data_IF_820518066215
#
_entry.id   IF_820518066215
#
_cell.length_a   1.000
_cell.length_b   1.000
_cell.length_c   1.000
_cell.angle_alpha   90.00
_cell.angle_beta   90.00
_cell.angle_gamma   90.00
#
_symmetry.space_group_name_H-M   'P 1'
#
loop_
_entity.id
_entity.type
_entity.pdbx_description
1 polymer ?
#
# COMPACT_ATOMS: atom_id res chain seq x y z
N UNK A 1 -8.88 -24.19 -23.26
CA UNK A 1 -8.84 -22.68 -23.65
C UNK A 1 -8.63 -21.84 -23.09
N UNK A 2 -8.96 -21.57 -22.12
CA UNK A 2 -9.57 -20.00 -21.80
C UNK A 2 -8.02 -19.61 -20.52
N UNK A 3 -7.35 -20.84 -20.15
CA UNK A 3 -5.82 -20.35 -19.76
C UNK A 3 -5.12 -20.25 -20.28
N UNK A 4 -5.23 -20.76 -21.71
CA UNK A 4 -4.16 -20.18 -23.30
C UNK A 4 -4.19 -18.75 -23.33
N UNK A 5 -5.12 -18.30 -23.51
CA UNK A 5 -5.72 -17.24 -23.85
C UNK A 5 -5.12 -16.03 -22.79
N UNK A 6 -5.45 -16.50 -21.52
CA UNK A 6 -5.01 -15.68 -20.53
C UNK A 6 -3.37 -15.34 -20.36
N UNK A 7 -2.60 -16.85 -20.58
CA UNK A 7 -1.43 -16.68 -20.48
C UNK A 7 -0.92 -16.11 -21.55
N UNK A 8 -0.98 -15.56 -23.18
CA UNK A 8 -0.84 -14.96 -23.99
C UNK A 8 -0.90 -13.63 -23.85
N UNK A 9 -2.20 -13.43 -23.12
CA UNK A 9 -2.49 -11.86 -22.44
C UNK A 9 -1.01 -11.59 -21.58
N UNK A 10 -1.02 -12.20 -20.23
CA UNK A 10 -0.06 -12.00 -19.46
C UNK A 10 1.58 -11.84 -20.03
N UNK A 11 1.51 -12.68 -20.98
CA UNK A 11 2.80 -12.45 -21.74
C UNK A 11 3.35 -11.36 -22.65
N UNK A 12 2.03 -11.08 -23.31
CA UNK A 12 1.55 -10.04 -23.82
C UNK A 12 1.70 -8.66 -23.47
N UNK A 13 1.58 -8.43 -22.11
CA UNK A 13 1.30 -7.13 -21.44
C UNK A 13 2.63 -7.27 -20.60
N UNK A 14 3.67 -8.10 -20.16
CA UNK A 14 4.65 -8.52 -19.80
C UNK A 14 5.80 -7.72 -20.90
N UNK A 15 5.55 -7.94 -22.10
CA UNK A 15 6.75 -7.64 -23.07
C UNK A 15 6.42 -6.11 -23.19
N UNK A 16 5.03 -5.57 -22.57
CA UNK A 16 5.05 -4.09 -23.09
C UNK A 16 5.60 -3.73 -22.07
N UNK A 17 5.34 -4.15 -20.84
CA UNK A 17 5.92 -3.75 -19.77
C UNK A 17 7.51 -3.28 -19.62
N UNK A 18 7.87 -4.30 -19.91
CA UNK A 18 9.20 -4.42 -20.18
C UNK A 18 9.98 -3.23 -21.02
N UNK A 19 9.36 -3.01 -22.33
CA UNK A 19 9.34 -1.69 -23.05
C UNK A 19 9.62 -0.49 -22.45
N UNK A 20 8.25 -0.29 -21.85
CA UNK A 20 8.09 0.88 -20.82
C UNK A 20 9.08 1.30 -19.89
N UNK A 21 10.23 0.63 -19.32
CA UNK A 21 10.80 0.69 -18.04
C UNK A 21 11.81 1.49 -18.47
N UNK A 22 11.98 2.83 -17.97
CA UNK A 22 12.85 3.60 -17.73
C UNK A 22 14.43 3.07 -18.25
N UNK A 23 15.11 3.12 -18.75
CA UNK A 23 16.28 2.38 -19.05
C UNK A 23 17.64 3.39 -18.09
N UNK A 24 17.20 4.74 -18.02
CA UNK A 24 18.28 5.41 -16.82
C UNK A 24 17.64 5.01 -15.47
N UNK A 25 16.51 4.80 -15.02
CA UNK A 25 16.50 4.59 -13.53
C UNK A 25 15.75 3.51 -13.35
N UNK A 26 15.60 2.49 -14.30
CA UNK A 26 14.72 1.51 -13.88
C UNK A 26 12.80 1.79 -13.50
N UNK A 27 12.51 2.70 -13.58
CA UNK A 27 11.37 3.06 -13.11
C UNK A 27 10.36 2.97 -14.34
N UNK A 28 9.12 3.16 -13.89
CA UNK A 28 7.84 3.49 -14.93
C UNK A 28 6.80 4.28 -14.51
N UNK A 29 6.31 5.36 -15.91
CA UNK A 29 5.89 6.39 -15.58
C UNK A 29 5.97 7.45 -15.21
N UNK A 30 7.50 7.72 -14.99
CA UNK A 30 8.02 9.08 -14.53
C UNK A 30 7.79 10.30 -15.29
N UNK A 31 7.46 11.09 -14.58
CA UNK A 31 6.96 12.67 -14.95
C UNK A 31 8.40 13.10 -15.58
N UNK A 32 8.43 13.82 -16.28
CA UNK A 32 9.43 15.24 -17.07
C UNK A 32 9.81 16.52 -15.42
N UNK A 33 8.61 16.79 -15.04
CA UNK A 33 8.70 17.86 -14.04
C UNK A 33 7.29 17.03 -12.94
N UNK A 34 7.57 17.66 -11.56
CA UNK A 34 6.34 17.25 -10.64
C UNK A 34 7.26 15.90 -9.59
N UNK A 35 6.35 15.64 -8.59
CA UNK A 35 6.69 14.22 -7.83
C UNK A 35 6.77 13.22 -8.49
N UNK A 36 8.01 12.31 -8.08
CA UNK A 36 8.08 10.85 -8.68
C UNK A 36 6.96 9.93 -7.65
N UNK A 37 6.10 8.98 -8.29
CA UNK A 37 5.88 7.49 -7.43
C UNK A 37 6.15 6.72 -7.51
N UNK A 38 7.14 6.10 -6.68
CA UNK A 38 7.82 4.95 -6.76
C UNK A 38 6.28 3.73 -6.58
N UNK A 39 5.11 3.93 -6.01
CA UNK A 39 3.92 3.19 -6.04
C UNK A 39 3.69 2.44 -7.59
N UNK A 40 4.22 3.48 -8.71
CA UNK A 40 3.85 3.21 -9.96
C UNK A 40 4.52 2.21 -10.09
N UNK A 41 5.81 2.09 -10.41
CA UNK A 41 6.47 1.17 -10.06
C UNK A 41 6.56 -0.26 -9.13
N UNK A 42 6.09 -0.15 -7.91
CA UNK A 42 5.30 -1.22 -7.18
C UNK A 42 4.24 -1.96 -7.85
N UNK A 43 3.33 -1.22 -8.41
CA UNK A 43 2.34 -2.09 -9.35
C UNK A 43 2.75 -3.13 -10.23
N UNK A 44 3.48 -2.42 -11.50
CA UNK A 44 3.84 -3.12 -12.66
C UNK A 44 4.86 -4.34 -11.94
N UNK A 45 5.93 -4.45 -11.05
CA UNK A 45 6.74 -5.14 -10.37
C UNK A 45 5.78 -6.46 -9.31
N UNK A 46 4.83 -5.73 -8.64
CA UNK A 46 4.12 -6.71 -8.04
C UNK A 46 3.06 -7.80 -8.96
N UNK A 47 2.54 -7.10 -10.46
CA UNK A 47 1.75 -7.76 -11.71
C UNK A 47 2.81 -8.80 -12.24
N UNK A 48 3.91 -8.24 -12.27
CA UNK A 48 5.37 -9.15 -12.60
C UNK A 48 5.64 -10.36 -12.22
N UNK A 49 5.78 -10.24 -10.80
CA UNK A 49 6.25 -11.25 -9.74
C UNK A 49 4.94 -12.43 -9.55
N UNK A 50 3.48 -12.15 -9.90
CA UNK A 50 2.82 -12.92 -9.99
C UNK A 50 2.63 -14.31 -11.22
N UNK A 51 4.06 -13.71 -11.96
CA UNK A 51 3.99 -15.07 -13.37
C UNK A 51 5.34 -15.67 -12.11
N UNK A 52 4.95 -17.14 -12.71
CA UNK A 52 5.35 -18.07 -12.04
C UNK A 52 6.82 -18.33 -12.42
N UNK A 53 7.25 -17.81 -13.63
CA UNK A 53 8.63 -17.67 -14.09
C UNK A 53 9.46 -16.30 -14.08
N UNK A 54 9.02 -15.33 -13.49
CA UNK A 54 9.55 -14.00 -12.89
C UNK A 54 9.62 -13.70 -11.57
N UNK A 55 11.18 -13.51 -10.93
CA UNK A 55 11.64 -13.62 -9.59
C UNK A 55 12.68 -12.36 -9.31
N UNK A 56 13.07 -12.06 -8.11
CA UNK A 56 14.22 -10.94 -7.99
C UNK A 56 15.54 -11.57 -9.21
N UNK A 57 15.44 -12.41 -9.72
CA UNK A 57 16.69 -12.38 -10.87
C UNK A 57 16.34 -12.02 -12.05
N UNK A 58 15.51 -11.59 -12.24
CA UNK A 58 14.92 -11.00 -13.62
C UNK A 58 15.77 -9.66 -13.78
N UNK A 59 16.21 -9.15 -14.59
CA UNK A 59 16.92 -7.84 -15.05
C UNK A 59 15.97 -6.53 -14.49
N UNK A 60 14.68 -6.92 -15.47
CA UNK A 60 13.42 -5.96 -15.30
C UNK A 60 13.15 -5.76 -13.57
N UNK A 61 13.10 -6.79 -13.36
CA UNK A 61 12.58 -6.88 -11.67
C UNK A 61 13.61 -5.97 -10.68
N UNK A 62 15.14 -6.63 -11.12
CA UNK A 62 16.26 -6.12 -10.24
C UNK A 62 15.95 -4.70 -10.35
N UNK A 63 15.83 -3.95 -11.21
CA UNK A 63 16.32 -2.29 -11.61
C UNK A 63 14.95 -1.46 -10.96
N UNK A 64 14.03 -2.53 -11.02
CA UNK A 64 12.52 -2.04 -10.54
C UNK A 64 12.67 -1.69 -9.01
N UNK A 65 13.34 -2.71 -8.17
CA UNK A 65 13.34 -2.79 -7.32
C UNK A 65 14.67 -1.75 -6.90
N UNK A 66 15.54 -1.79 -6.98
CA UNK A 66 16.88 -1.12 -6.88
C UNK A 66 15.87 0.58 -7.23
N UNK A 67 15.20 0.84 -7.93
CA UNK A 67 14.55 2.12 -7.96
C UNK A 67 13.91 2.15 -6.66
N UNK A 68 12.61 1.46 -6.51
CA UNK A 68 11.98 1.66 -4.99
C UNK A 68 12.93 1.82 -3.92
N UNK A 69 13.64 1.24 -3.97
CA UNK A 69 15.09 1.33 -2.67
C UNK A 69 15.42 2.73 -2.55
N UNK A 70 15.83 3.54 -3.83
CA UNK A 70 16.03 4.89 -3.79
C UNK A 70 15.51 6.12 -3.33
N UNK A 71 13.86 5.87 -2.86
CA UNK A 71 12.71 6.67 -2.60
C UNK A 71 12.87 6.04 -1.34
N UNK A 72 13.57 4.81 -0.46
CA UNK A 72 13.06 5.28 0.74
C UNK A 72 13.99 5.56 1.96
N UNK A 73 12.90 6.74 2.83
CA UNK A 73 13.21 7.33 3.68
C UNK A 73 13.97 7.07 4.92
N UNK A 74 14.87 7.85 5.73
CA UNK A 74 14.84 7.87 7.23
C UNK A 74 13.82 6.94 7.76
N UNK A 75 13.31 7.37 8.05
CA UNK A 75 12.06 7.17 8.75
C UNK A 75 10.82 5.72 8.96
N UNK A 76 12.03 5.07 7.40
CA UNK A 76 11.13 4.08 6.78
C UNK A 76 10.01 3.94 5.31
N UNK A 77 9.25 5.62 5.46
CA UNK A 77 8.29 5.68 4.19
C UNK A 77 9.36 5.54 3.00
N UNK A 78 8.70 5.14 1.85
CA UNK A 78 9.20 4.90 0.28
C UNK A 78 8.55 6.03 -0.46
N UNK A 79 8.81 7.02 -0.64
CA UNK A 79 8.25 8.02 -1.10
C UNK A 79 9.26 9.29 -1.66
N UNK A 80 9.00 10.35 -2.93
CA UNK A 80 9.46 11.59 -3.29
C UNK A 80 9.18 12.06 -2.11
N UNK A 81 8.02 12.87 -2.34
CA UNK A 81 7.56 14.23 -1.12
C UNK A 81 6.34 14.18 -1.33
N UNK A 82 5.32 13.45 -1.73
CA UNK A 82 3.52 13.38 -1.51
C UNK A 82 3.35 11.80 -1.70
N UNK A 83 1.83 11.99 -1.02
CA UNK A 83 1.31 10.62 -0.38
C UNK A 83 2.21 9.64 0.00
N UNK A 84 2.70 9.37 0.93
CA UNK A 84 3.84 8.65 1.45
C UNK A 84 3.10 7.35 1.44
N UNK A 85 1.91 7.59 2.24
CA UNK A 85 1.54 6.32 3.20
C UNK A 85 1.08 5.28 1.73
N UNK A 86 0.78 5.90 0.46
CA UNK A 86 0.13 5.18 -0.48
C UNK A 86 1.49 4.56 -0.93
N UNK A 87 2.44 5.26 -1.37
CA UNK A 87 3.70 4.75 -2.26
C UNK A 87 4.47 3.68 -1.46
N UNK A 88 4.46 4.00 -0.10
CA UNK A 88 5.04 3.18 1.25
C UNK A 88 4.55 1.28 1.08
N UNK A 89 2.95 1.71 1.30
CA UNK A 89 2.29 0.18 1.32
C UNK A 89 1.95 -0.55 0.00
N UNK A 90 2.08 -0.03 -1.45
CA UNK A 90 1.87 -0.94 -2.34
C UNK A 90 3.73 -0.90 -2.83
N UNK A 91 4.87 -0.10 -2.46
CA UNK A 91 6.54 -0.37 -2.73
C UNK A 91 6.39 -1.37 -1.35
N UNK A 92 5.70 -2.00 -0.31
CA UNK A 92 5.78 -2.93 0.54
C UNK A 92 5.40 -4.42 0.16
N UNK A 93 4.41 -4.05 -0.55
CA UNK A 93 3.83 -4.86 -1.10
C UNK A 93 4.74 -5.89 -1.91
N UNK A 94 5.25 -5.00 -3.13
CA UNK A 94 6.45 -5.12 -3.96
C UNK A 94 7.72 -5.95 -3.67
N UNK A 95 8.22 -5.00 -2.46
CA UNK A 95 9.57 -5.73 -1.84
C UNK A 95 9.00 -7.03 -1.18
N UNK A 96 8.07 -7.46 -0.58
CA UNK A 96 7.86 -8.41 0.11
C UNK A 96 7.98 -9.87 -0.85
N UNK A 97 7.15 -9.25 -2.33
CA UNK A 97 7.01 -10.43 -2.87
C UNK A 97 7.90 -10.79 -3.72
N UNK A 98 9.48 -9.83 -4.04
CA UNK A 98 10.81 -10.20 -4.65
C UNK A 98 11.79 -10.95 -3.66
N UNK A 99 11.49 -10.94 -2.69
CA UNK A 99 12.35 -11.81 -1.43
C UNK A 99 14.07 -11.46 -1.73
N UNK A 100 14.38 -10.39 -1.81
CA UNK A 100 15.56 -10.25 -2.01
C UNK A 100 16.76 -9.80 -0.76
N UNK A 101 17.54 -10.03 -0.56
CA UNK A 101 18.24 -9.50 0.73
C UNK A 101 18.04 -7.62 0.85
N UNK A 102 18.10 -7.07 0.01
CA UNK A 102 17.99 -5.92 -0.09
C UNK A 102 16.55 -5.07 0.05
N UNK A 103 15.73 -5.91 -0.57
CA UNK A 103 14.16 -5.85 -0.31
C UNK A 103 13.64 -6.17 1.32
N UNK A 104 14.34 -7.21 1.64
CA UNK A 104 14.15 -7.90 3.50
C UNK A 104 14.72 -6.72 3.99
N UNK A 105 15.52 -5.95 4.30
CA UNK A 105 15.95 -4.82 4.88
C UNK A 105 15.34 -3.55 4.95
N UNK A 106 14.66 -3.30 3.71
CA UNK A 106 13.10 -2.20 3.77
C UNK A 106 11.92 -2.59 4.64
N UNK A 107 11.75 -3.52 4.55
CA UNK A 107 10.77 -4.59 5.55
C UNK A 107 9.94 -3.59 6.04
N UNK A 108 11.16 -3.74 7.60
CA UNK A 108 10.54 -3.44 8.79
C UNK A 108 10.77 -2.15 9.19
N UNK A 109 11.61 -1.17 8.47
CA UNK A 109 10.92 0.24 8.32
C UNK A 109 9.50 0.78 7.73
N UNK A 110 8.95 0.26 6.60
CA UNK A 110 8.29 0.55 5.85
C UNK A 110 7.38 0.05 6.46
N UNK A 111 6.74 -1.16 7.41
CA UNK A 111 6.05 -1.96 8.40
C UNK A 111 6.29 -0.76 9.23
N UNK A 112 6.92 -0.69 10.24
CA UNK A 112 7.16 0.46 11.24
C UNK A 112 6.04 2.01 11.01
N UNK A 113 6.59 2.38 9.66
CA UNK A 113 6.15 3.83 9.39
C UNK A 113 4.55 3.96 8.96
N UNK A 114 4.39 2.76 8.29
CA UNK A 114 2.25 2.43 7.94
C UNK A 114 1.67 2.17 9.10
N UNK A 115 2.27 1.54 10.26
CA UNK A 115 1.45 1.66 11.03
C UNK A 115 1.24 2.63 12.22
N UNK A 116 2.29 3.51 12.15
CA UNK A 116 2.55 5.00 12.95
C UNK A 116 1.74 6.05 11.95
N UNK A 117 1.54 5.55 11.22
CA UNK A 117 0.55 6.77 10.17
C UNK A 117 -1.00 6.21 10.91
N UNK A 118 -1.05 5.31 10.65
CA UNK A 118 -2.48 4.62 10.89
C UNK A 118 -3.07 5.79 12.26
N UNK A 119 -4.57 5.98 11.92
CA UNK A 119 -4.95 6.79 13.01
C UNK A 119 -5.34 6.08 14.17
N UNK A 120 -5.30 6.54 15.35
CA UNK A 120 -4.38 5.51 16.43
C UNK A 120 -4.93 6.87 17.38
N UNK A 121 -4.66 6.19 18.84
CA UNK A 121 -4.09 7.42 20.29
C UNK A 121 -3.18 7.56 20.10
N UNK A 122 -1.96 7.32 19.22
CA UNK A 122 -0.72 7.28 18.75
C UNK A 122 0.23 7.89 17.58
N UNK A 123 -1.05 8.12 17.03
CA UNK A 123 -0.58 8.28 15.34
C UNK A 123 0.08 10.02 15.52
N UNK A 124 1.23 10.12 14.52
CA UNK A 124 2.27 10.82 14.57
C UNK A 124 1.95 11.69 13.73
N UNK A 125 0.75 12.17 13.46
CA UNK A 125 0.45 13.69 13.12
C UNK A 125 -0.93 13.74 13.56
N UNK A 126 -1.24 15.26 13.96
CA UNK A 126 -2.26 15.30 14.18
C UNK A 126 -2.49 17.02 14.16
N UNK A 127 -2.60 17.72 13.11
CA UNK A 127 -2.63 19.26 12.75
C UNK A 127 -4.17 19.63 12.92
N UNK A 128 -4.98 18.66 12.23
CA UNK A 128 -6.65 18.72 12.04
C UNK A 128 -7.51 18.15 12.87
N UNK A 129 -6.95 17.34 13.12
CA UNK A 129 -7.98 16.16 13.63
C UNK A 129 -8.06 16.18 15.37
N UNK A 130 -6.82 16.68 16.15
CA UNK A 130 -6.40 16.19 17.18
C UNK A 130 -6.23 15.11 17.49
N UNK A 131 -6.22 14.61 18.84
CA UNK A 131 -5.89 12.71 19.24
C UNK A 131 -7.11 12.18 18.34
N UNK A 132 -6.78 11.13 17.91
CA UNK A 132 -7.98 9.93 17.46
C UNK A 132 -8.42 8.81 18.34
N UNK A 133 -8.96 8.85 19.31
CA UNK A 133 -9.09 7.85 20.29
C UNK A 133 -10.48 7.04 19.02
N UNK A 134 -10.39 5.69 19.94
CA UNK A 134 -10.97 4.65 19.38
C UNK A 134 -12.66 5.56 19.03
N UNK A 135 -13.41 6.36 19.75
CA UNK A 135 -14.45 6.54 20.00
C UNK A 135 -14.59 7.75 18.54
N UNK A 136 -13.40 8.21 18.03
CA UNK A 136 -13.50 9.20 16.55
C UNK A 136 -13.73 7.91 15.53
N UNK A 137 -14.59 8.83 14.62
CA UNK A 137 -14.88 7.85 13.07
C UNK A 137 -13.59 7.63 12.35
N UNK A 138 -12.31 7.96 12.55
CA UNK A 138 -11.24 8.40 11.59
C UNK A 138 -10.65 6.77 12.23
N UNK A 139 -10.90 6.47 13.67
CA UNK A 139 -9.94 5.56 13.88
C UNK A 139 -9.66 4.21 13.42
N UNK A 140 -8.36 3.69 13.34
CA UNK A 140 -7.97 2.64 12.53
C UNK A 140 -7.88 2.79 11.03
N UNK A 141 -8.26 3.69 10.24
CA UNK A 141 -8.15 4.21 9.38
C UNK A 141 -6.79 4.74 8.58
N UNK A 142 -6.42 5.15 7.45
CA UNK A 142 -5.20 5.60 7.24
C UNK A 142 -5.36 6.32 5.91
N UNK A 143 -4.83 7.43 5.07
CA UNK A 143 -5.04 8.23 4.51
C UNK A 143 -3.78 8.55 3.63
N UNK A 144 -3.59 9.66 3.29
CA UNK A 144 -2.57 9.52 2.24
C UNK A 144 -0.82 10.11 3.26
N UNK A 145 -1.17 10.25 4.11
CA UNK A 145 -0.44 10.51 5.17
C UNK A 145 -1.23 10.90 6.83
N UNK A 146 -0.61 11.61 7.73
CA UNK A 146 -0.71 11.49 8.76
C UNK A 146 -1.80 13.03 9.31
N UNK A 147 -2.61 13.52 7.74
CA UNK A 147 -3.30 14.26 7.82
C UNK A 147 -4.87 14.24 6.89
N UNK A 148 -5.38 14.85 7.37
CA UNK A 148 -6.69 14.57 6.55
C UNK A 148 -7.60 13.18 6.50
N UNK A 149 -8.67 13.03 5.99
CA UNK A 149 -9.32 11.91 6.58
C UNK A 149 -9.14 10.63 5.69
N UNK A 150 -9.15 9.63 6.37
CA UNK A 150 -8.98 8.26 5.90
C UNK A 150 -9.95 7.81 5.32
N UNK A 151 -9.34 6.69 3.79
CA UNK A 151 -10.21 6.09 3.20
C UNK A 151 -10.14 4.96 2.93
N UNK A 152 -10.98 3.83 1.94
CA UNK A 152 -10.65 2.55 1.95
C UNK A 152 -9.86 2.12 1.37
N UNK A 153 -9.37 2.75 0.28
CA UNK A 153 -8.27 2.44 -0.72
C UNK A 153 -6.68 2.52 -0.22
N UNK A 154 -6.12 3.82 1.05
CA UNK A 154 -5.22 4.00 1.41
C UNK A 154 -5.20 2.34 2.59
N UNK A 155 -5.88 1.97 2.93
CA UNK A 155 -6.53 1.17 4.26
C UNK A 155 -6.14 -0.16 3.38
N UNK A 156 -6.76 -0.28 2.09
CA UNK A 156 -6.66 -1.34 1.61
C UNK A 156 -5.06 -1.93 0.84
N UNK A 157 -4.59 -0.71 0.71
CA UNK A 157 -3.23 -0.93 -0.04
C UNK A 157 -2.04 -1.51 1.08
N UNK A 158 -2.87 -0.89 2.33
CA UNK A 158 -2.00 -0.77 3.99
C UNK A 158 -1.70 -2.39 4.72
N UNK A 159 -3.25 -2.56 4.21
CA UNK A 159 -3.16 -4.31 4.77
C UNK A 159 -2.56 -5.17 3.65
N UNK A 160 -2.57 -5.19 2.52
CA UNK A 160 -2.01 -5.85 1.55
C UNK A 160 -0.32 -5.72 1.90
N UNK A 161 -0.27 -4.26 1.97
CA UNK A 161 1.46 -4.38 2.42
C UNK A 161 1.96 -5.41 3.69
N UNK A 162 1.37 -4.83 4.35
CA UNK A 162 1.65 -5.43 5.49
C UNK A 162 1.52 -7.08 5.94
N UNK A 163 0.35 -7.65 5.25
CA UNK A 163 -0.17 -8.97 5.14
C UNK A 163 1.29 -9.38 4.17
N UNK A 164 1.22 -9.42 2.81
CA UNK A 164 2.42 -9.58 1.78
C UNK A 164 3.88 -9.66 2.54
N UNK A 165 4.34 -8.94 3.39
CA UNK A 165 5.33 -8.52 4.51
C UNK A 165 5.55 -9.50 5.36
N UNK A 166 4.17 -10.23 5.96
CA UNK A 166 4.66 -11.27 7.19
C UNK A 166 4.01 -10.52 8.32
N UNK A 167 3.42 -9.99 8.50
CA UNK A 167 3.01 -8.86 9.27
C UNK A 167 1.81 -9.95 10.38
N UNK A 168 1.73 -10.23 11.30
CA UNK A 168 0.44 -11.14 12.02
C UNK A 168 -0.63 -10.45 11.91
N UNK A 169 -1.98 -11.08 11.24
CA UNK A 169 -3.05 -10.46 11.38
C UNK A 169 -3.87 -9.83 12.82
N UNK A 170 -3.14 -10.87 13.70
CA UNK A 170 -3.93 -10.52 15.37
C UNK A 170 -2.52 -9.28 15.35
N UNK A 171 -1.42 -8.36 14.62
CA UNK A 171 -1.47 -6.81 15.37
C UNK A 171 -2.34 -6.20 15.13
N UNK A 172 -1.76 -4.92 16.02
CA UNK A 172 -2.70 -3.86 16.61
C UNK A 172 -3.63 -3.42 15.30
N UNK A 173 -2.55 -3.28 14.25
CA UNK A 173 -3.23 -2.28 13.37
C UNK A 173 -4.25 -2.90 12.31
N UNK A 174 -4.06 -4.34 12.29
CA UNK A 174 -4.99 -5.20 11.56
C UNK A 174 -6.71 -4.95 12.57
N UNK A 175 -6.57 -4.80 13.79
CA UNK A 175 -7.37 -4.84 14.36
C UNK A 175 -7.92 -3.52 14.35
N UNK A 176 -7.31 -2.55 14.58
CA UNK A 176 -7.98 -1.37 14.56
C UNK A 176 -8.42 -0.71 13.13
N UNK A 177 -8.05 -1.58 11.88
CA UNK A 177 -8.29 -1.46 10.72
C UNK A 177 -10.02 -2.13 10.25
N UNK A 178 -10.50 -3.10 11.18
CA UNK A 178 -11.47 -3.71 11.58
C UNK A 178 -12.96 -2.61 11.98
N UNK A 179 -12.12 -1.98 12.84
CA UNK A 179 -12.99 -1.05 13.09
C UNK A 179 -13.48 -0.22 12.29
N UNK A 180 -12.28 0.78 11.49
CA UNK A 180 -12.47 1.39 10.69
C UNK A 180 -13.26 0.91 9.53
N UNK A 181 -12.87 -0.40 8.61
CA UNK A 181 -14.05 -1.48 7.88
C UNK A 181 -15.61 -1.23 8.65
N UNK A 182 -15.81 -1.64 9.67
CA UNK A 182 -16.81 -1.62 10.03
C UNK A 182 -18.01 -0.44 10.27
N UNK A 183 -17.38 0.46 10.55
CA UNK A 183 -17.62 2.12 10.39
C UNK A 183 -18.25 2.46 9.09
N UNK A 184 -17.19 2.05 7.64
CA UNK A 184 -17.65 2.51 6.75
C UNK A 184 -18.76 1.85 5.90
N UNK A 185 -19.46 0.74 6.83
CA UNK A 185 -20.29 0.01 6.16
C UNK A 185 -21.80 0.84 7.24
N UNK A 186 -22.85 1.00 6.27
CA UNK A 186 -24.39 1.48 6.88
C UNK A 186 -24.71 0.67 7.04
N UNK A 187 -24.71 0.16 8.39
CA UNK A 187 -25.44 -0.90 8.75
C UNK A 187 -25.23 -1.22 10.94
N UNK A 188 -26.02 -0.86 11.13
CA UNK A 188 -26.10 -0.45 13.15
C UNK A 188 -25.88 -1.50 13.75
N UNK A 189 -25.81 -2.61 12.95
CA UNK A 189 -25.29 -4.12 13.59
C UNK A 189 -24.14 -4.28 14.12
N UNK A 190 -23.21 -3.48 13.33
CA UNK A 190 -21.17 -3.48 13.44
C UNK A 190 -21.08 -1.99 13.41
N UNK A 191 -21.68 -1.04 12.78
CA UNK A 191 -21.02 0.33 12.70
C UNK A 191 -21.85 1.28 14.31
N UNK A 192 -20.88 1.18 14.94
CA UNK A 192 -20.99 2.15 16.38
C UNK A 192 -21.53 3.67 16.06
N UNK A 193 -21.17 3.89 14.92
CA UNK A 193 -21.26 5.31 14.85
C UNK A 193 -22.69 5.77 14.95
N UNK A 194 -23.22 7.16 15.40
CA UNK A 194 -24.76 7.90 15.46
C UNK A 194 -25.29 8.09 14.31
N UNK A 195 -24.74 7.92 13.35
CA UNK A 195 -25.42 8.55 11.87
C UNK A 195 -25.68 6.78 11.02
N UNK A 196 -24.96 5.72 11.57
CA UNK A 196 -25.63 4.36 11.60
C UNK A 196 -26.22 3.85 11.87
N UNK A 197 -27.16 4.81 13.29
CA UNK A 197 -28.10 3.96 14.20
C UNK A 197 -29.34 3.28 13.72
N UNK A 198 -29.54 2.13 13.54
CA UNK A 198 -30.92 1.52 12.98
C UNK A 198 -30.85 1.01 11.97
N UNK A 199 -29.75 1.43 11.21
CA UNK A 199 -29.39 0.90 9.54
C UNK A 199 -29.34 -0.40 9.12
N UNK A 200 -29.54 -0.81 8.12
CA UNK A 200 -29.19 -1.77 7.68
C UNK A 200 -29.16 -2.30 5.77
N UNK A 201 -28.53 -1.31 5.41
CA UNK A 201 -28.48 -0.92 3.98
C UNK A 201 -27.31 -1.69 4.00
N UNK A 202 -26.35 -1.52 4.45
CA UNK A 202 -24.79 -2.61 4.00
C UNK A 202 -23.81 -1.71 3.23
N UNK A 203 -24.02 -0.78 2.58
CA UNK A 203 -23.44 -0.05 0.92
C UNK A 203 -22.50 0.30 2.31
N UNK A 204 -21.02 0.84 1.75
CA UNK A 204 -19.83 1.34 2.01
C UNK A 204 -20.31 2.94 2.13
N UNK A 205 -19.43 4.05 3.12
CA UNK A 205 -19.55 5.28 3.17
C UNK A 205 -18.52 5.79 3.00
#
# INVERSE_FOLDING_TARGET
>A
AHYRKAQEMIDGSIAWLRAQQDPATGGWALPDDGPVFPAITGLVLTGMLHSQDIDGSDPTVARGIAFILRYQQPDGSIADRVVPSYNTSICLSALALVNTPEAAKAIGGAQTYLRGQQWSENSTGGDESGVVDRSHPFYGGIGYGSHGRPDGSNLNFMLQGLHDSGLDCDDEAFQRAVVFLERMQMDGRFNDMPYAKGSQQGGFI
#
